data_IF_667807674947
#
_entry.id   IF_667807674947
#
_cell.length_a   1.000
_cell.length_b   1.000
_cell.length_c   1.000
_cell.angle_alpha   90.00
_cell.angle_beta   90.00
_cell.angle_gamma   90.00
#
_symmetry.space_group_name_H-M   'P 1'
#
loop_
_entity.id
_entity.type
_entity.pdbx_description
1 polymer ?
#
# COMPACT_ATOMS: atom_id res chain seq x y z
N UNK A 1 -12.39 -12.60 -14.80
CA UNK A 1 -12.84 -13.13 -14.10
C UNK A 1 -14.08 -13.18 -13.60
N UNK A 2 -14.62 -14.19 -13.33
CA UNK A 2 -16.24 -13.92 -12.13
C UNK A 2 -15.60 -14.38 -11.00
N UNK A 3 -15.81 -13.13 -10.08
CA UNK A 3 -15.27 -12.99 -8.60
C UNK A 3 -16.93 -12.92 -7.86
N UNK A 4 -17.15 -13.41 -6.76
CA UNK A 4 -18.81 -13.65 -6.07
C UNK A 4 -18.69 -11.96 -5.13
N UNK A 5 -17.42 -12.06 -4.34
CA UNK A 5 -17.53 -11.32 -3.52
C UNK A 5 -15.73 -10.44 -3.47
N UNK A 6 -15.33 -10.11 -4.40
CA UNK A 6 -14.06 -9.39 -4.45
C UNK A 6 -13.43 -8.03 -3.42
N UNK A 7 -12.57 -8.69 -2.22
CA UNK A 7 -11.89 -7.32 -1.58
C UNK A 7 -10.53 -7.38 -1.84
N UNK A 8 -10.30 -5.70 -2.29
CA UNK A 8 -8.89 -5.41 -2.55
C UNK A 8 -8.19 -4.69 -1.18
N UNK A 9 -6.81 -5.32 -1.23
CA UNK A 9 -6.50 -4.53 -0.14
C UNK A 9 -5.99 -2.72 -0.32
N UNK A 10 -6.34 -2.74 -1.49
CA UNK A 10 -6.73 -1.02 -1.68
C UNK A 10 -7.56 -0.33 -0.51
N UNK A 11 -8.47 -1.44 -0.48
CA UNK A 11 -9.44 -1.01 0.73
C UNK A 11 -9.31 -0.35 1.91
N UNK A 12 -8.22 -0.59 2.38
CA UNK A 12 -7.57 -0.31 3.43
C UNK A 12 -7.28 1.41 3.93
N UNK A 13 -6.83 2.09 2.59
CA UNK A 13 -6.80 3.27 2.44
C UNK A 13 -8.08 4.37 2.45
N UNK A 14 -9.31 3.08 2.14
CA UNK A 14 -10.37 4.17 2.26
C UNK A 14 -11.44 3.79 4.14
N UNK A 15 -10.57 3.05 4.58
CA UNK A 15 -11.18 3.06 6.23
C UNK A 15 -10.44 4.40 6.97
N UNK A 16 -9.34 5.95 6.07
CA UNK A 16 -9.74 6.76 6.67
C UNK A 16 -10.79 7.59 6.58
N UNK A 17 -11.59 7.50 5.80
CA UNK A 17 -12.96 8.31 5.07
C UNK A 17 -14.18 7.64 6.72
N UNK A 18 -14.29 6.28 6.20
CA UNK A 18 -14.95 5.79 7.53
C UNK A 18 -14.88 5.93 8.73
N UNK A 19 -13.84 6.22 9.33
CA UNK A 19 -12.89 6.85 10.23
C UNK A 19 -13.53 8.22 10.95
N UNK A 20 -13.44 9.15 9.58
CA UNK A 20 -13.32 10.75 9.85
C UNK A 20 -14.80 11.08 9.78
N UNK A 21 -15.79 10.21 8.98
CA UNK A 21 -17.16 10.03 9.25
C UNK A 21 -17.79 10.33 10.49
N UNK A 22 -17.42 8.90 11.04
CA UNK A 22 -18.18 8.37 12.45
C UNK A 22 -17.71 9.44 13.53
N UNK A 23 -16.62 10.48 12.93
CA UNK A 23 -15.57 12.04 14.21
C UNK A 23 -16.56 12.73 13.59
N UNK A 24 -17.39 13.15 12.17
CA UNK A 24 -17.90 14.34 12.20
C UNK A 24 -19.36 14.00 12.44
N UNK A 25 -19.74 12.88 12.28
CA UNK A 25 -21.39 12.53 12.52
C UNK A 25 -21.64 12.22 13.74
N UNK A 26 -20.77 11.77 14.64
CA UNK A 26 -21.27 10.56 15.92
C UNK A 26 -21.33 9.73 15.53
N UNK A 27 -21.56 9.02 14.82
CA UNK A 27 -22.14 7.65 14.50
C UNK A 27 -21.04 6.92 14.41
N UNK A 28 -20.96 5.86 15.45
CA UNK A 28 -20.40 5.01 15.86
C UNK A 28 -19.61 3.80 14.67
N UNK A 29 -21.25 3.33 14.25
CA UNK A 29 -21.16 2.57 13.58
C UNK A 29 -20.62 2.61 12.16
N UNK A 30 -19.76 3.93 11.32
CA UNK A 30 -18.65 3.68 10.74
C UNK A 30 -17.38 3.28 11.15
N UNK A 31 -16.53 3.78 12.52
CA UNK A 31 -15.61 3.03 13.12
C UNK A 31 -15.66 1.71 13.09
N UNK A 32 -16.76 1.31 13.72
CA UNK A 32 -16.81 -0.23 13.75
C UNK A 32 -16.89 -0.78 12.05
N UNK A 33 -17.12 -0.42 11.34
CA UNK A 33 -17.43 -1.35 10.13
C UNK A 33 -15.86 -1.01 9.92
N UNK A 34 -15.44 -0.06 9.79
CA UNK A 34 -13.60 0.55 9.66
C UNK A 34 -12.88 -0.85 10.29
N UNK A 35 -12.58 -0.88 11.90
CA UNK A 35 -11.94 -1.78 12.69
C UNK A 35 -12.12 -3.12 12.30
N UNK A 36 -13.59 -3.83 11.64
CA UNK A 36 -13.76 -4.93 11.68
C UNK A 36 -13.27 -4.93 10.06
N UNK A 37 -13.59 -4.75 8.80
CA UNK A 37 -12.86 -4.60 8.02
C UNK A 37 -11.26 -4.82 8.32
N UNK A 38 -10.35 -3.95 8.51
CA UNK A 38 -9.10 -3.91 8.82
C UNK A 38 -8.79 -5.39 9.38
N UNK A 39 -9.37 -5.58 10.89
CA UNK A 39 -9.32 -7.45 11.15
C UNK A 39 -9.66 -8.38 10.36
N UNK A 40 -10.66 -8.21 9.29
CA UNK A 40 -10.77 -9.71 8.61
C UNK A 40 -9.75 -9.16 7.23
N UNK A 41 -9.19 -8.30 7.14
CA UNK A 41 -7.99 -8.27 6.21
C UNK A 41 -6.56 -8.46 6.59
N UNK A 42 -6.65 -8.07 8.12
CA UNK A 42 -5.40 -8.99 8.54
C UNK A 42 -5.59 -10.22 8.99
N UNK A 43 -6.69 -10.74 8.73
CA UNK A 43 -6.32 -12.31 9.10
C UNK A 43 -6.46 -12.88 7.62
N UNK A 44 -6.79 -12.51 6.40
CA UNK A 44 -7.31 -13.39 5.22
C UNK A 44 -6.19 -13.00 4.14
N UNK A 45 -6.08 -11.28 4.17
CA UNK A 45 -5.01 -10.68 2.89
C UNK A 45 -3.89 -11.42 3.31
N UNK A 46 -3.30 -12.01 4.96
CA UNK A 46 -1.49 -11.62 4.70
C UNK A 46 -1.29 -13.00 4.68
N UNK A 47 -0.10 -13.13 4.02
CA UNK A 47 1.04 -14.76 4.09
C UNK A 47 1.83 -14.06 5.42
N UNK A 48 2.10 -15.61 6.32
CA UNK A 48 3.31 -15.66 7.35
C UNK A 48 4.38 -14.64 7.71
N UNK A 49 5.17 -14.21 5.80
CA UNK A 49 5.85 -13.06 5.86
C UNK A 49 5.42 -11.87 6.16
N UNK A 50 4.02 -11.32 6.19
CA UNK A 50 3.48 -10.28 5.71
C UNK A 50 3.70 -9.51 4.68
N UNK A 51 3.61 -10.12 3.47
CA UNK A 51 3.59 -9.88 2.44
C UNK A 51 1.87 -10.15 2.29
N UNK A 52 1.02 -9.29 1.43
CA UNK A 52 -0.19 -9.74 0.95
C UNK A 52 -0.87 -9.92 -0.03
N UNK A 53 -1.64 -10.59 -0.21
CA UNK A 53 -2.90 -10.79 -1.37
C UNK A 53 -3.34 -9.44 -1.85
N UNK A 54 -3.48 -9.31 -3.24
CA UNK A 54 -4.01 -8.15 -3.91
C UNK A 54 -5.58 -8.29 -3.41
N UNK A 55 -6.17 -9.59 -4.10
CA UNK A 55 -7.67 -9.72 -3.84
C UNK A 55 -7.72 -10.99 -3.25
N UNK A 56 -8.84 -10.64 -2.20
CA UNK A 56 -9.19 -12.24 -2.02
C UNK A 56 -10.61 -12.00 -2.26
N UNK A 57 -11.27 -12.89 -2.69
CA UNK A 57 -12.32 -13.13 -3.09
C UNK A 57 -13.14 -13.99 -1.73
N UNK A 58 -14.43 -13.45 -1.63
CA UNK A 58 -15.31 -14.46 -0.79
C UNK A 58 -16.78 -14.60 -0.70
N UNK A 59 -16.99 -16.17 -0.45
CA UNK A 59 -18.63 -16.56 -0.21
C UNK A 59 -19.16 -15.70 0.33
N UNK A 60 -21.05 -16.11 -0.18
CA UNK A 60 -21.71 -15.38 0.82
C UNK A 60 -21.82 -16.11 2.22
N UNK A 61 -21.48 -16.54 2.57
CA UNK A 61 -21.28 -16.59 3.82
C UNK A 61 -20.37 -16.01 4.89
N UNK A 62 -19.40 -15.18 4.05
CA UNK A 62 -18.22 -14.85 4.62
C UNK A 62 -16.96 -15.51 4.66
N UNK A 63 -16.64 -17.00 4.23
CA UNK A 63 -15.75 -17.99 3.96
C UNK A 63 -14.65 -17.23 2.89
N UNK A 64 -13.61 -17.72 3.21
CA UNK A 64 -12.51 -17.38 1.63
C UNK A 64 -13.04 -18.04 0.45
N UNK A 65 -13.42 -17.61 -0.61
CA UNK A 65 -13.21 -18.65 -1.58
C UNK A 65 -11.92 -18.40 -2.48
N UNK A 66 -11.35 -17.24 -2.73
CA UNK A 66 -9.91 -17.53 -3.25
C UNK A 66 -9.20 -16.36 -3.19
N UNK A 67 -7.59 -16.73 -3.03
CA UNK A 67 -6.50 -15.67 -3.13
C UNK A 67 -6.14 -15.61 -4.28
N UNK A 68 -6.21 -13.94 -4.50
CA UNK A 68 -5.62 -13.90 -5.93
C UNK A 68 -4.99 -12.53 -6.37
N UNK A 69 -4.44 -12.08 -7.42
CA UNK A 69 -3.99 -10.90 -8.19
C UNK A 69 -4.65 -10.29 -9.48
N UNK A 70 -5.07 -9.19 -9.40
CA UNK A 70 -5.43 -8.37 -10.85
C UNK A 70 -4.31 -7.28 -11.48
N UNK A 71 -3.79 -7.02 -10.96
CA UNK A 71 -2.56 -5.60 -11.00
C UNK A 71 -1.25 -6.61 -10.90
N UNK A 72 -0.98 -7.15 -9.72
CA UNK A 72 0.80 -8.15 -9.49
C UNK A 72 0.81 -8.97 -10.28
N UNK A 73 1.90 -9.67 -10.66
CA UNK A 73 2.73 -10.23 -11.53
C UNK A 73 1.86 -11.95 -11.41
N UNK A 74 1.34 -12.16 -10.55
CA UNK A 74 0.88 -13.39 -10.55
C UNK A 74 0.29 -13.70 -9.17
N UNK A 75 -1.21 -14.45 -8.64
CA UNK A 75 -1.51 -15.05 -7.23
C UNK A 75 -0.57 -15.07 -6.16
N UNK A 76 0.33 -15.68 -6.43
CA UNK A 76 1.93 -15.59 -5.37
C UNK A 76 2.60 -14.34 -5.30
N UNK A 77 2.25 -13.53 -6.34
CA UNK A 77 3.51 -12.54 -5.94
C UNK A 77 2.75 -11.24 -5.19
N UNK A 78 3.88 -10.40 -5.01
CA UNK A 78 4.00 -9.20 -4.37
C UNK A 78 4.00 -7.78 -4.85
N UNK A 79 2.92 -7.57 -5.12
CA UNK A 79 2.20 -6.52 -5.67
C UNK A 79 2.14 -5.21 -4.58
N UNK A 80 3.53 -4.31 -5.77
CA UNK A 80 4.33 -3.15 -4.80
C UNK A 80 2.96 -2.25 -3.67
N UNK A 81 2.17 -1.46 -4.93
CA UNK A 81 1.35 -0.35 -4.66
C UNK A 81 0.43 -1.46 -3.36
N UNK A 82 0.18 -2.88 -3.51
CA UNK A 82 -0.32 -3.36 -2.79
C UNK A 82 -0.15 -3.62 -1.12
N UNK A 83 1.14 -3.51 -0.99
CA UNK A 83 1.76 -3.78 -0.07
C UNK A 83 2.18 -1.79 1.12
N UNK A 84 2.33 -1.47 -0.09
CA UNK A 84 1.82 0.40 -0.04
C UNK A 84 0.91 0.43 0.94
N UNK A 85 -0.67 0.34 0.31
CA UNK A 85 -1.73 0.77 1.47
C UNK A 85 -2.05 -0.45 2.23
N UNK A 86 -1.05 -0.87 2.44
CA UNK A 86 -1.49 -1.91 3.51
C UNK A 86 -1.03 -1.52 5.16
N UNK A 87 0.59 -1.11 4.82
CA UNK A 87 1.61 -0.25 5.71
C UNK A 87 0.66 1.25 6.10
N UNK A 88 0.23 1.74 4.98
CA UNK A 88 -0.43 3.24 4.97
C UNK A 88 -1.71 2.51 6.08
N UNK A 89 -2.86 1.98 5.49
CA UNK A 89 -4.37 1.78 6.30
C UNK A 89 -4.13 1.28 7.65
N UNK A 90 -3.01 0.64 8.19
CA UNK A 90 -2.81 -0.22 9.41
C UNK A 90 -2.22 0.87 10.42
N UNK A 91 -1.08 1.89 9.93
CA UNK A 91 -1.10 3.21 10.29
C UNK A 91 -2.19 3.72 10.76
N UNK A 92 -2.99 4.45 9.74
CA UNK A 92 -3.94 5.25 10.14
C UNK A 92 -5.38 4.32 11.18
N UNK A 93 -5.29 3.07 11.09
CA UNK A 93 -5.76 2.51 11.77
C UNK A 93 -5.69 2.71 13.48
N UNK A 94 -4.60 2.55 13.36
CA UNK A 94 -3.59 2.88 14.55
C UNK A 94 -3.81 4.19 15.52
N UNK A 95 -3.68 5.04 14.39
CA UNK A 95 -4.22 6.99 14.80
C UNK A 95 -5.35 6.80 15.36
N UNK A 96 -6.38 6.03 14.42
CA UNK A 96 -7.78 6.23 14.99
C UNK A 96 -8.50 5.94 15.85
N UNK A 97 -7.77 5.11 16.42
CA UNK A 97 -8.56 3.67 17.58
C UNK A 97 -7.68 3.62 18.68
N UNK A 98 -6.26 3.64 18.55
CA UNK A 98 -4.93 3.37 19.41
C UNK A 98 -5.25 1.94 19.73
N UNK A 99 -5.29 1.32 19.15
CA UNK A 99 -4.81 -0.55 19.14
C UNK A 99 -3.97 -0.41 18.68
N UNK A 100 -3.09 -1.31 19.66
CA UNK A 100 -1.81 -1.61 19.89
C UNK A 100 -1.35 -2.91 18.54
N UNK A 101 -2.79 -3.50 18.29
CA UNK A 101 -2.76 -4.54 17.55
C UNK A 101 -2.40 -4.14 15.90
N UNK A 102 -3.26 -2.79 15.74
CA UNK A 102 -2.60 -2.37 14.65
C UNK A 102 -1.35 -2.29 14.03
N UNK A 103 -0.69 -1.11 15.11
CA UNK A 103 0.64 -0.64 15.02
C UNK A 103 1.43 -1.96 14.78
N UNK A 104 1.32 -3.10 15.61
CA UNK A 104 2.39 -4.30 15.64
C UNK A 104 2.32 -4.65 14.31
N UNK A 105 0.94 -4.90 13.65
CA UNK A 105 1.06 -5.05 12.61
C UNK A 105 1.59 -3.90 11.53
N UNK A 106 1.92 -2.84 11.33
CA UNK A 106 2.21 -2.06 10.61
C UNK A 106 3.45 -1.70 10.56
N UNK A 107 4.15 -1.80 11.66
CA UNK A 107 5.24 -2.58 11.55
C UNK A 107 6.09 -4.01 11.49
N UNK A 108 5.32 -4.32 11.11
CA UNK A 108 5.62 -5.92 10.60
C UNK A 108 5.96 -5.51 8.80
N UNK A 109 4.91 -5.01 8.77
CA UNK A 109 4.06 -4.51 7.18
C UNK A 109 5.87 -3.61 6.73
N UNK A 110 5.69 -2.56 7.59
CA UNK A 110 7.01 -1.77 7.09
C UNK A 110 8.17 -2.54 7.30
N UNK A 111 8.92 -3.07 8.28
CA UNK A 111 9.75 -3.96 8.21
C UNK A 111 9.94 -4.79 7.22
N UNK A 112 9.06 -5.41 6.58
CA UNK A 112 8.76 -6.44 5.48
C UNK A 112 9.44 -5.55 4.16
N UNK A 113 8.53 -4.66 4.13
CA UNK A 113 8.25 -3.71 2.88
C UNK A 113 10.10 -3.30 2.90
N UNK A 114 10.84 -2.50 3.56
CA UNK A 114 12.03 -2.36 3.67
C UNK A 114 12.86 -3.56 3.55
N UNK A 115 12.80 -4.48 4.06
CA UNK A 115 13.58 -6.30 3.51
C UNK A 115 13.84 -6.42 1.84
N UNK A 116 12.45 -6.31 1.65
CA UNK A 116 11.81 -6.50 0.11
C UNK A 116 11.99 -5.85 -0.79
N UNK A 117 12.39 -3.98 -0.40
CA UNK A 117 12.45 -2.98 -1.18
C UNK A 117 14.18 -3.30 -1.72
N UNK A 118 14.81 -4.04 -2.35
CA UNK A 118 16.00 -3.78 -3.29
C UNK A 118 16.54 -2.81 -3.96
N UNK A 119 16.02 -1.99 -4.01
CA UNK A 119 16.75 -1.19 -5.44
C UNK A 119 17.42 -0.23 -4.78
N UNK A 120 18.64 0.33 -5.14
CA UNK A 120 19.77 1.19 -4.40
C UNK A 120 19.02 3.26 -4.38
N UNK A 121 17.33 3.72 -4.84
CA UNK A 121 17.29 4.48 -4.75
C UNK A 121 15.68 4.09 -3.46
N UNK A 122 15.30 3.01 -3.08
CA UNK A 122 14.24 2.80 -2.65
C UNK A 122 12.75 2.79 -3.49
N UNK A 123 13.06 2.95 -4.70
CA UNK A 123 11.85 2.77 -5.38
C UNK A 123 11.76 1.71 -5.94
N UNK A 124 10.64 0.78 -5.61
CA UNK A 124 10.36 -0.31 -5.54
C UNK A 124 9.81 -1.03 -7.51
N UNK A 125 10.19 -1.47 -7.40
CA UNK A 125 9.41 -2.33 -8.93
C UNK A 125 8.40 -2.36 -8.38
N UNK A 126 7.56 -2.49 -9.46
CA UNK A 126 5.97 -2.71 -9.45
C UNK A 126 5.42 -3.51 -8.71
N UNK A 127 5.93 -4.64 -8.66
CA UNK A 127 5.62 -6.05 -8.16
C UNK A 127 7.18 -6.66 -7.38
N UNK A 128 7.47 -6.77 -5.97
CA UNK A 128 8.63 -6.90 -5.14
C UNK A 128 9.26 -9.02 -5.80
N UNK A 129 8.04 -9.26 -7.15
CA UNK A 129 9.00 -10.51 -7.09
C UNK A 129 8.75 -10.29 -8.73
N UNK A 130 9.35 -9.17 -9.57
CA UNK A 130 9.22 -8.62 -10.92
C UNK A 130 10.55 -8.87 -11.23
N UNK A 131 11.20 -9.52 -12.02
CA UNK A 131 12.76 -9.43 -12.62
C UNK A 131 13.51 -8.21 -12.24
N UNK A 132 14.84 -8.34 -11.85
CA UNK A 132 15.86 -7.17 -11.13
C UNK A 132 16.37 -6.98 -12.67
N UNK A 133 15.61 -5.90 -13.76
CA UNK A 133 16.28 -5.69 -14.61
C UNK A 133 15.97 -4.26 -14.89
N UNK A 134 17.06 -3.68 -15.98
CA UNK A 134 16.64 -2.00 -16.80
C UNK A 134 15.51 -1.91 -17.02
N UNK A 135 15.01 -2.70 -18.09
CA UNK A 135 13.53 -2.27 -18.44
C UNK A 135 12.29 -2.82 -17.38
N UNK A 136 12.40 -3.24 -16.30
CA UNK A 136 11.34 -3.39 -15.02
C UNK A 136 10.81 -2.42 -14.60
N UNK A 137 9.36 -1.75 -15.23
CA UNK A 137 8.84 -0.55 -14.61
C UNK A 137 8.74 -0.50 -13.03
N UNK A 138 9.48 1.10 -12.81
CA UNK A 138 9.33 1.42 -11.44
C UNK A 138 7.69 1.79 -11.08
N UNK A 139 7.52 1.67 -9.66
CA UNK A 139 6.29 2.16 -9.28
C UNK A 139 6.76 2.98 -8.37
N UNK A 140 6.95 4.77 -8.62
CA UNK A 140 7.13 6.04 -7.69
C UNK A 140 5.47 6.08 -6.91
N UNK A 141 4.21 5.91 -7.31
CA UNK A 141 2.99 5.27 -6.09
C UNK A 141 2.83 4.93 -5.12
N UNK A 142 4.01 3.84 -5.47
CA UNK A 142 3.76 2.28 -4.40
C UNK A 142 5.54 3.32 -3.76
N UNK A 143 6.28 3.85 -3.89
CA UNK A 143 7.04 4.31 -3.17
C UNK A 143 6.51 5.43 -2.30
N UNK A 144 5.61 6.80 -2.73
CA UNK A 144 5.23 7.83 -2.07
C UNK A 144 4.29 7.39 -1.19
N UNK A 145 3.45 6.37 -1.23
CA UNK A 145 2.04 5.64 -0.19
C UNK A 145 3.08 5.11 1.03
N UNK A 146 4.20 4.96 0.64
CA UNK A 146 4.79 4.04 1.62
C UNK A 146 5.83 5.28 2.53
N UNK A 147 6.33 6.26 2.09
CA UNK A 147 6.45 6.88 2.87
C UNK A 147 5.74 8.04 3.05
N UNK A 148 4.92 8.34 3.04
CA UNK A 148 4.02 8.74 3.92
C UNK A 148 3.37 7.70 4.91
N UNK A 149 3.05 6.46 4.92
CA UNK A 149 3.03 6.04 6.37
C UNK A 149 3.94 5.55 6.80
N UNK A 150 5.43 6.10 6.35
CA UNK A 150 6.36 5.49 7.37
C UNK A 150 7.25 6.76 8.47
N UNK A 151 6.47 8.25 7.67
CA UNK A 151 7.06 8.98 8.48
C UNK A 151 6.05 9.57 9.63
N UNK A 152 4.71 9.33 9.27
CA UNK A 152 3.48 8.58 10.41
C UNK A 152 3.94 7.71 11.47
N UNK A 153 4.34 6.48 10.79
CA UNK A 153 4.49 5.20 11.79
C UNK A 153 6.05 5.54 12.80
N UNK A 154 7.00 6.54 12.31
CA UNK A 154 7.75 7.21 13.01
C UNK A 154 7.36 7.52 14.21
N UNK A 155 6.71 8.61 14.04
CA UNK A 155 5.87 9.39 15.38
C UNK A 155 5.35 8.72 16.34
N UNK A 156 5.04 6.80 16.26
CA UNK A 156 4.29 6.00 16.65
C UNK A 156 5.02 4.50 17.65
N UNK A 157 6.35 4.70 17.37
CA UNK A 157 7.44 3.75 17.63
C UNK A 157 8.58 4.83 18.48
N UNK A 158 8.66 3.66 19.28
CA UNK A 158 10.34 4.10 19.85
C UNK A 158 11.42 4.12 19.10
N UNK A 159 11.56 3.37 18.59
CA UNK A 159 12.75 3.16 17.08
C UNK A 159 12.22 3.95 15.92
N UNK A 160 11.25 4.78 15.82
CA UNK A 160 10.68 5.18 14.44
C UNK A 160 11.79 5.86 13.65
N UNK A 161 13.34 6.54 14.06
CA UNK A 161 14.02 7.11 13.61
C UNK A 161 14.17 5.94 12.12
N UNK A 162 14.61 4.61 12.59
CA UNK A 162 14.81 4.08 11.34
C UNK A 162 13.78 4.05 9.68
N UNK A 163 12.32 3.81 10.38
CA UNK A 163 11.37 4.67 9.26
C UNK A 163 11.18 5.94 8.45
N UNK A 164 11.91 7.01 9.67
CA UNK A 164 12.17 8.59 9.15
C UNK A 164 13.39 8.23 8.32
N UNK A 165 13.90 7.70 8.16
CA UNK A 165 15.86 7.67 7.16
C UNK A 165 15.43 7.24 6.22
N UNK A 166 14.06 5.73 6.14
CA UNK A 166 13.80 5.38 4.83
C UNK A 166 13.14 6.19 4.39
N UNK A 167 11.62 6.94 4.80
CA UNK A 167 10.89 7.59 4.18
C UNK A 167 12.01 8.98 3.32
N UNK A 168 12.71 9.23 4.13
CA UNK A 168 13.84 10.40 3.85
C UNK A 168 14.60 9.85 2.29
N UNK A 169 14.79 8.59 2.32
CA UNK A 169 15.78 8.21 1.41
C UNK A 169 14.73 8.16 0.02
N UNK A 170 13.37 7.74 0.34
CA UNK A 170 12.29 7.20 -0.44
C UNK A 170 12.16 8.91 -1.37
N UNK A 171 12.02 9.80 -0.77
CA UNK A 171 11.68 11.46 -0.77
C UNK A 171 12.35 12.05 -1.49
N UNK A 172 13.76 11.83 -1.16
CA UNK A 172 15.34 12.23 -2.03
C UNK A 172 15.16 11.74 -3.10
N UNK A 173 14.75 10.17 -3.44
CA UNK A 173 14.63 9.78 -4.86
C UNK A 173 13.40 10.03 -5.96
N UNK A 174 12.23 10.61 -4.80
CA UNK A 174 11.45 10.87 -5.34
C UNK A 174 11.47 12.61 -6.29
N UNK A 175 12.05 13.28 -5.53
CA UNK A 175 12.40 14.46 -5.76
C UNK A 175 13.66 14.86 -6.90
N UNK A 176 14.09 13.43 -7.46
CA UNK A 176 14.90 14.02 -8.44
C UNK A 176 14.40 13.86 -9.89
N UNK A 177 15.44 14.38 -10.46
CA UNK A 177 15.03 14.69 -12.08
C UNK A 177 14.40 13.32 -12.96
N UNK A 178 15.13 11.63 -12.14
CA UNK A 178 14.66 10.83 -12.62
C UNK A 178 12.95 10.21 -12.30
N UNK A 179 12.43 11.12 -11.33
CA UNK A 179 10.82 11.21 -10.98
C UNK A 179 10.37 11.84 -10.73
N UNK A 180 10.77 13.49 -10.58
CA UNK A 180 10.06 14.55 -10.26
C UNK A 180 9.65 14.99 -12.15
N UNK A 181 8.74 15.70 -12.71
CA UNK A 181 8.11 16.35 -13.92
C UNK A 181 8.92 17.47 -13.52
N UNK A 182 9.13 17.94 -14.64
CA UNK A 182 9.41 19.10 -15.05
C UNK A 182 8.02 20.30 -14.92
N UNK A 183 7.96 21.38 -14.77
CA UNK A 183 6.45 22.12 -14.52
C UNK A 183 5.87 22.00 -15.89
N UNK A 184 4.94 21.79 -16.01
CA UNK A 184 4.39 22.18 -17.15
C UNK A 184 4.43 20.86 -18.24
N UNK A 185 5.06 19.76 -17.60
CA UNK A 185 5.28 18.46 -18.10
C UNK A 185 4.17 17.09 -17.76
N UNK A 186 3.81 15.84 -18.15
CA UNK A 186 3.64 15.08 -17.72
C UNK A 186 2.14 15.15 -16.81
N UNK A 187 1.10 16.14 -18.22
CA UNK A 187 -0.13 16.60 -18.12
C UNK A 187 -0.63 17.14 -16.25
N UNK A 188 0.15 17.53 -15.80
CA UNK A 188 0.06 18.50 -14.45
C UNK A 188 0.17 17.40 -13.13
N UNK A 189 0.88 16.41 -13.46
CA UNK A 189 1.05 15.29 -12.36
C UNK A 189 2.89 15.69 -11.96
N UNK A 190 3.10 15.15 -10.52
CA UNK A 190 4.18 15.64 -9.94
C UNK A 190 5.35 14.16 -10.49
N UNK A 191 4.55 13.48 -10.17
CA UNK A 191 5.36 12.24 -10.33
C UNK A 191 5.44 11.39 -11.62
N UNK A 192 6.51 10.80 -12.16
CA UNK A 192 6.66 10.00 -13.59
C UNK A 192 6.70 8.54 -12.52
N UNK A 193 6.67 7.89 -14.09
CA UNK A 193 6.75 6.03 -13.62
C UNK A 193 5.96 5.42 -12.31
N UNK A 194 5.14 5.21 -12.39
CA UNK A 194 3.92 4.75 -11.90
C UNK A 194 3.54 3.82 -12.48
N UNK A 195 3.15 2.56 -12.01
CA UNK A 195 2.14 1.51 -12.56
C UNK A 195 0.77 1.22 -12.87
N UNK A 196 0.07 1.09 -13.60
CA UNK A 196 -1.70 0.94 -13.12
C UNK A 196 -1.85 -0.93 -12.98
N UNK A 197 -1.47 -1.39 -13.81
CA UNK A 197 -1.74 -2.96 -14.09
C UNK A 197 -0.65 -3.38 -15.25
N UNK A 198 0.23 -3.84 -15.12
CA UNK A 198 1.28 -3.79 -15.93
C UNK A 198 0.66 -5.23 -16.89
N UNK A 199 0.28 -6.59 -15.90
CA UNK A 199 -0.66 -7.56 -16.52
C UNK A 199 -1.42 -7.43 -17.71
N UNK A 200 -2.19 -6.35 -17.30
CA UNK A 200 -3.91 -5.88 -18.02
C UNK A 200 -3.23 -4.64 -18.55
N UNK A 201 -2.05 -4.62 -19.30
CA UNK A 201 -1.34 -3.46 -19.96
C UNK A 201 -2.16 -2.11 -19.97
N UNK A 202 -1.87 -2.07 -19.00
CA UNK A 202 -3.06 -0.31 -18.66
C UNK A 202 -1.83 0.43 -17.52
N UNK A 203 -1.74 1.97 -18.07
CA UNK A 203 -1.13 2.54 -16.99
C UNK A 203 -0.16 2.00 -16.60
N UNK A 204 0.81 1.84 -18.20
CA UNK A 204 2.42 1.37 -17.58
C UNK A 204 3.10 2.62 -17.84
N UNK A 205 3.94 2.91 -16.62
CA UNK A 205 5.21 3.97 -16.80
C UNK A 205 4.34 5.47 -16.86
N UNK A 206 3.62 5.70 -16.42
CA UNK A 206 2.28 6.62 -16.07
C UNK A 206 2.55 7.44 -14.91
N UNK A 207 1.74 8.59 -14.85
CA UNK A 207 1.37 9.24 -13.20
C UNK A 207 0.18 8.67 -12.90
N UNK A 208 0.01 8.51 -11.83
CA UNK A 208 -0.87 8.17 -11.06
C UNK A 208 -1.80 9.47 -9.81
N UNK A 209 -2.62 9.72 -9.35
CA UNK A 209 -3.32 10.55 -9.08
C UNK A 209 -3.13 10.99 -7.46
N UNK A 210 -2.40 9.71 -7.29
CA UNK A 210 -2.71 9.74 -5.39
C UNK A 210 -0.95 9.40 -4.97
N UNK A 211 -0.12 10.02 -6.53
CA UNK A 211 1.44 9.48 -6.09
C UNK A 211 2.01 11.86 -6.18
#
# INVERSE_FOLDING_TARGET
GTWNFPVIIDNMMNLDLLFNVAKATGDSKYKDIAIKHAMTTMHNHFRPDYTCWHVVSYNNDGTVEKKQTFQGKNDDSSWARGQAWAVYGYTACYRETNDSTFLNFAVKIADMIMNRVKTDDAIPYWDYDAPVAEETPRDASAASVTASALIELSTMVPDGKKYLDYAEKILKSLSSDAYLAKVGDNQGFILMHSVGSLPNGSEIDTPLNYA
#
